data_IF_937375132720
#
_entry.id   IF_937375132720
#
_cell.length_a   1.000
_cell.length_b   1.000
_cell.length_c   1.000
_cell.angle_alpha   90.00
_cell.angle_beta   90.00
_cell.angle_gamma   90.00
#
_symmetry.space_group_name_H-M   'P 1'
#
loop_
_entity.id
_entity.type
_entity.pdbx_description
1 polymer ?
#
# COMPACT_ATOMS: atom_id res chain seq x y z
N UNK A 1 -23.00 -24.65 60.26
CA UNK A 1 -23.41 -23.96 59.20
C UNK A 1 -25.11 -23.97 58.67
N UNK A 2 -25.81 -23.19 58.42
CA UNK A 2 -26.71 -22.43 57.80
C UNK A 2 -27.15 -22.57 56.69
N UNK A 3 -27.69 -23.25 56.05
CA UNK A 3 -27.49 -23.27 54.69
C UNK A 3 -28.93 -21.94 54.23
N UNK A 4 -28.59 -20.97 53.62
CA UNK A 4 -29.30 -20.01 53.12
C UNK A 4 -30.79 -20.57 52.70
N UNK A 5 -32.00 -19.88 52.98
CA UNK A 5 -33.54 -20.27 52.42
C UNK A 5 -33.58 -19.65 50.72
N UNK A 6 -33.33 -19.69 49.55
CA UNK A 6 -33.85 -18.94 48.77
C UNK A 6 -35.38 -19.01 48.56
N UNK A 7 -36.22 -18.13 48.66
CA UNK A 7 -37.25 -18.61 48.07
C UNK A 7 -37.68 -17.74 46.76
N UNK A 8 -38.04 -19.16 45.63
CA UNK A 8 -37.86 -18.77 44.38
C UNK A 8 -40.12 -18.77 44.30
N UNK A 9 -40.40 -17.59 44.66
CA UNK A 9 -42.16 -17.44 44.11
C UNK A 9 -41.73 -17.52 42.32
N UNK A 10 -42.25 -18.42 41.50
CA UNK A 10 -42.77 -18.70 40.45
C UNK A 10 -44.02 -19.31 40.36
N UNK A 11 -44.74 -18.42 40.64
CA UNK A 11 -46.67 -18.83 40.49
C UNK A 11 -46.69 -19.08 38.99
N UNK A 12 -47.83 -20.51 39.41
CA UNK A 12 -48.91 -20.54 38.35
C UNK A 12 -48.01 -20.40 36.89
N UNK A 13 -47.75 -22.02 36.12
CA UNK A 13 -48.17 -22.23 34.60
C UNK A 13 -46.97 -22.89 34.00
N UNK A 14 -46.97 -24.15 34.84
CA UNK A 14 -46.29 -25.38 34.53
C UNK A 14 -46.33 -26.76 34.91
N UNK A 15 -46.53 -27.37 34.48
CA UNK A 15 -47.24 -29.07 34.67
C UNK A 15 -45.51 -29.67 35.17
N UNK A 16 -45.17 -29.51 36.01
CA UNK A 16 -43.78 -30.28 36.89
C UNK A 16 -44.32 -31.88 36.49
N UNK A 17 -43.91 -32.23 35.08
CA UNK A 17 -43.72 -33.66 35.50
C UNK A 17 -42.53 -34.37 35.77
N UNK A 18 -42.69 -34.84 37.29
CA UNK A 18 -41.73 -35.73 37.77
C UNK A 18 -41.33 -37.03 37.14
N UNK A 19 -40.24 -36.52 36.43
CA UNK A 19 -39.95 -38.73 35.70
C UNK A 19 -39.30 -38.95 36.80
N UNK A 20 -40.40 -40.34 37.05
CA UNK A 20 -39.21 -41.56 38.04
C UNK A 20 -38.01 -41.78 38.17
N UNK A 21 -37.28 -41.87 38.77
CA UNK A 21 -35.96 -42.69 38.59
C UNK A 21 -35.95 -43.95 37.78
N UNK A 22 -35.39 -44.47 36.66
CA UNK A 22 -35.02 -45.29 35.73
C UNK A 22 -34.43 -45.97 36.24
N UNK A 23 -35.20 -47.29 36.48
CA UNK A 23 -35.05 -48.46 37.08
C UNK A 23 -34.65 -50.13 36.06
N UNK A 24 -32.91 -49.95 35.12
CA UNK A 24 -33.11 -51.06 33.99
C UNK A 24 -33.33 -52.18 34.79
N UNK A 25 -33.53 -52.91 35.73
CA UNK A 25 -34.06 -53.96 36.06
C UNK A 25 -35.75 -54.66 35.82
N UNK A 26 -36.54 -53.74 36.10
CA UNK A 26 -37.70 -53.83 35.63
C UNK A 26 -38.59 -53.55 34.70
N UNK A 27 -38.45 -54.61 33.70
CA UNK A 27 -39.27 -54.58 32.72
C UNK A 27 -40.84 -55.00 32.94
N UNK A 28 -41.20 -54.27 33.29
CA UNK A 28 -42.85 -54.43 33.57
C UNK A 28 -44.10 -54.06 32.56
N UNK A 29 -44.92 -55.20 32.23
CA UNK A 29 -45.61 -54.41 31.22
C UNK A 29 -46.71 -52.60 31.29
N UNK A 30 -46.77 -52.31 29.46
CA UNK A 30 -47.12 -50.99 29.41
C UNK A 30 -49.06 -51.41 29.38
N UNK A 31 -49.59 -50.91 30.45
CA UNK A 31 -51.18 -51.05 30.29
C UNK A 31 -51.20 -50.01 29.13
N UNK A 32 -52.06 -50.82 28.17
CA UNK A 32 -53.12 -50.13 27.43
C UNK A 32 -54.31 -49.35 27.91
N UNK A 33 -53.92 -48.69 28.05
CA UNK A 33 -54.75 -47.31 28.05
C UNK A 33 -54.46 -46.29 28.84
N UNK A 34 -54.14 -45.10 27.65
CA UNK A 34 -54.12 -43.54 26.81
C UNK A 34 -54.80 -42.90 25.60
N UNK A 35 -55.59 -41.93 26.58
CA UNK A 35 -56.18 -41.46 25.13
C UNK A 35 -55.35 -40.85 24.17
N UNK A 36 -55.83 -41.01 22.85
CA UNK A 36 -55.13 -40.54 21.80
C UNK A 36 -55.30 -39.03 21.20
N UNK A 37 -56.28 -38.76 22.43
CA UNK A 37 -56.64 -37.03 22.03
C UNK A 37 -56.15 -36.14 22.31
N UNK A 38 -55.12 -35.81 23.58
CA UNK A 38 -54.35 -34.87 23.38
C UNK A 38 -52.64 -34.93 22.95
N UNK A 39 -52.72 -35.71 22.34
CA UNK A 39 -51.28 -36.06 21.26
C UNK A 39 -51.03 -34.30 20.71
N UNK A 40 -50.28 -33.76 21.86
CA UNK A 40 -49.53 -32.75 21.53
C UNK A 40 -48.24 -32.78 20.68
N UNK A 41 -47.82 -32.80 19.28
CA UNK A 41 -47.13 -32.77 18.52
C UNK A 41 -45.75 -32.81 18.84
N UNK A 42 -45.25 -33.88 18.85
CA UNK A 42 -43.66 -34.21 19.42
C UNK A 42 -42.94 -32.69 18.13
N UNK A 43 -42.37 -31.84 18.93
CA UNK A 43 -41.51 -31.03 18.28
C UNK A 43 -40.70 -31.02 17.81
N UNK A 44 -39.84 -31.34 16.46
CA UNK A 44 -38.87 -31.75 15.86
C UNK A 44 -37.44 -31.69 16.57
N UNK A 45 -37.32 -32.44 17.98
CA UNK A 45 -36.01 -32.54 18.28
C UNK A 45 -35.22 -33.49 16.97
N UNK A 46 -34.39 -32.26 16.73
CA UNK A 46 -32.62 -32.50 16.19
C UNK A 46 -32.24 -33.67 16.45
N UNK A 47 -32.51 -34.72 15.78
CA UNK A 47 -32.05 -35.79 16.60
C UNK A 47 -30.12 -36.17 16.28
N UNK A 48 -29.53 -35.71 17.24
CA UNK A 48 -27.97 -36.08 16.99
C UNK A 48 -27.39 -36.91 16.05
N UNK A 49 -27.61 -36.70 14.41
CA UNK A 49 -26.86 -37.50 13.90
C UNK A 49 -25.66 -38.10 14.30
N UNK A 50 -25.95 -39.43 14.46
CA UNK A 50 -24.67 -40.44 14.78
C UNK A 50 -23.51 -40.94 13.84
N UNK A 51 -22.86 -39.74 13.82
CA UNK A 51 -21.63 -40.06 12.96
C UNK A 51 -21.29 -38.59 11.89
N UNK A 52 -21.69 -37.53 12.59
CA UNK A 52 -20.77 -36.06 12.49
C UNK A 52 -19.76 -36.56 12.60
N UNK A 53 -18.50 -36.89 11.44
CA UNK A 53 -17.15 -37.02 11.31
C UNK A 53 -16.68 -35.90 11.71
N UNK A 54 -15.51 -36.15 13.18
CA UNK A 54 -15.15 -35.15 13.63
C UNK A 54 -14.26 -34.42 12.32
N UNK A 55 -14.20 -33.88 11.93
CA UNK A 55 -13.18 -33.37 11.04
C UNK A 55 -11.85 -32.00 12.36
N UNK A 56 -10.84 -32.79 12.56
CA UNK A 56 -10.67 -32.44 13.31
C UNK A 56 -10.33 -30.74 12.53
N UNK A 57 -10.60 -29.51 13.58
CA UNK A 57 -10.23 -28.17 13.23
C UNK A 57 -8.62 -28.02 13.25
N UNK A 58 -7.79 -28.30 12.17
CA UNK A 58 -6.93 -28.02 11.72
C UNK A 58 -6.94 -26.17 11.85
N UNK A 59 -5.68 -25.89 12.77
CA UNK A 59 -5.44 -24.77 12.77
C UNK A 59 -5.88 -23.78 11.49
N UNK A 60 -6.65 -22.92 11.02
CA UNK A 60 -6.76 -21.88 9.94
C UNK A 60 -4.70 -21.17 9.65
N UNK A 61 -4.07 -22.29 9.42
CA UNK A 61 -2.59 -21.34 8.83
C UNK A 61 -3.25 -20.56 7.69
N UNK A 62 -3.26 -19.15 8.24
CA UNK A 62 -3.69 -18.38 6.80
C UNK A 62 -2.80 -18.75 6.25
N UNK A 63 -3.12 -19.35 4.84
CA UNK A 63 -2.35 -19.64 3.70
C UNK A 63 -1.92 -18.08 3.03
N UNK A 64 -1.05 -17.68 3.06
CA UNK A 64 -0.66 -16.45 2.94
C UNK A 64 -0.07 -16.51 1.09
N UNK A 65 0.33 -17.94 0.96
CA UNK A 65 0.75 -18.54 -0.29
C UNK A 65 -0.73 -18.54 -1.36
N UNK A 66 -1.82 -18.78 -1.09
CA UNK A 66 -3.31 -18.71 -1.43
C UNK A 66 -3.85 -18.06 -1.78
N UNK A 67 -3.84 -16.68 -0.72
CA UNK A 67 -4.15 -15.14 -0.93
C UNK A 67 -3.26 -14.50 -2.05
N UNK A 68 -2.16 -15.30 -1.82
CA UNK A 68 -0.70 -14.03 -2.77
C UNK A 68 -1.38 -14.74 -4.40
N UNK A 69 -1.10 -16.14 -4.45
CA UNK A 69 -2.05 -16.60 -5.76
C UNK A 69 -3.29 -16.07 -6.22
N UNK A 70 -4.42 -16.03 -5.69
CA UNK A 70 -5.54 -15.03 -6.29
C UNK A 70 -5.50 -13.58 -6.39
N UNK A 71 -4.31 -12.90 -5.69
CA UNK A 71 -3.86 -12.03 -5.48
C UNK A 71 -3.22 -11.72 -7.24
N UNK A 72 -2.29 -12.85 -7.71
CA UNK A 72 -1.34 -12.77 -8.23
C UNK A 72 -2.26 -12.80 -9.73
N UNK A 73 -3.82 -13.82 -9.69
CA UNK A 73 -4.71 -14.03 -10.31
C UNK A 73 -5.53 -12.68 -10.86
N UNK A 74 -5.87 -12.30 -9.68
CA UNK A 74 -6.49 -10.73 -10.07
C UNK A 74 -6.06 -9.52 -10.94
N UNK A 75 -4.48 -9.70 -10.82
CA UNK A 75 -3.96 -9.00 -11.22
C UNK A 75 -3.34 -9.41 -13.11
N UNK A 76 -4.48 -10.31 -13.59
CA UNK A 76 -4.42 -10.65 -14.56
C UNK A 76 -4.69 -9.95 -16.15
N UNK A 77 -4.83 -8.22 -15.49
CA UNK A 77 -4.99 -7.39 -16.88
C UNK A 77 -3.51 -7.07 -16.87
N UNK A 78 -3.15 -7.93 -18.03
CA UNK A 78 -1.47 -7.77 -18.13
C UNK A 78 -1.36 -5.98 -19.02
N UNK A 79 -2.40 -5.70 -19.34
CA UNK A 79 -1.94 -4.03 -19.39
C UNK A 79 -1.88 -3.12 -18.29
N UNK A 80 -2.57 -3.87 -17.05
CA UNK A 80 -1.88 -2.68 -15.95
C UNK A 80 -0.56 -2.65 -15.69
N UNK A 81 0.11 -4.20 -15.75
CA UNK A 81 1.86 -4.52 -15.75
C UNK A 81 2.46 -3.57 -16.44
N UNK A 82 1.92 -3.84 -17.79
CA UNK A 82 2.36 -3.02 -19.32
C UNK A 82 2.04 -1.13 -18.83
N UNK A 83 1.12 -0.93 -18.52
CA UNK A 83 0.93 0.41 -18.24
C UNK A 83 2.19 1.35 -17.24
N UNK A 84 2.45 0.11 -16.02
CA UNK A 84 3.93 0.57 -15.58
C UNK A 84 4.69 0.32 -16.01
N UNK A 85 4.96 -0.15 -16.91
CA UNK A 85 5.97 -0.40 -17.53
C UNK A 85 6.33 0.98 -18.21
N UNK A 86 5.07 1.23 -18.83
CA UNK A 86 5.55 2.87 -19.62
C UNK A 86 5.52 4.35 -19.12
N UNK A 87 4.71 3.89 -18.11
CA UNK A 87 5.12 5.05 -16.88
C UNK A 87 6.52 4.88 -16.38
N UNK A 88 7.18 4.15 -16.16
CA UNK A 88 8.51 4.36 -15.65
C UNK A 88 9.50 4.70 -16.31
N UNK A 89 9.23 4.19 -17.80
CA UNK A 89 10.03 4.26 -18.73
C UNK A 89 9.79 5.46 -19.29
N UNK A 90 8.81 5.73 -19.06
CA UNK A 90 8.77 7.79 -19.73
C UNK A 90 9.12 8.62 -18.51
N UNK A 91 9.06 7.98 -17.62
CA UNK A 91 9.71 8.71 -16.61
C UNK A 91 10.55 8.86 -16.56
N UNK A 92 11.45 7.80 -16.42
CA UNK A 92 13.10 8.02 -16.35
C UNK A 92 13.83 8.08 -18.16
N UNK A 93 13.11 7.63 -19.04
CA UNK A 93 14.19 8.93 -20.45
C UNK A 93 13.55 9.97 -20.17
N UNK A 94 12.76 10.73 -19.40
CA UNK A 94 12.64 11.95 -18.89
C UNK A 94 13.45 12.32 -18.15
N UNK A 95 13.67 11.65 -17.02
CA UNK A 95 14.87 11.91 -16.25
C UNK A 95 16.55 12.10 -16.96
N UNK A 96 16.21 10.80 -17.80
CA UNK A 96 17.87 10.79 -18.35
C UNK A 96 18.41 11.87 -19.70
N UNK A 97 17.02 12.27 -19.98
CA UNK A 97 16.92 13.27 -21.60
C UNK A 97 17.81 14.33 -20.98
N UNK A 98 16.83 14.99 -19.28
CA UNK A 98 17.20 16.11 -18.79
C UNK A 98 18.68 15.70 -18.13
N UNK A 99 19.02 14.94 -17.25
CA UNK A 99 20.61 14.64 -16.92
C UNK A 99 21.33 14.88 -17.80
N UNK A 100 21.29 14.38 -19.13
CA UNK A 100 21.99 14.06 -20.38
C UNK A 100 22.50 15.73 -20.78
N UNK A 101 21.05 16.82 -20.85
CA UNK A 101 20.77 18.23 -21.20
C UNK A 101 22.04 19.10 -19.91
N UNK A 102 21.61 18.67 -18.49
CA UNK A 102 22.21 19.01 -17.55
C UNK A 102 23.95 18.85 -17.81
N UNK A 103 24.40 17.35 -18.27
CA UNK A 103 25.58 17.02 -18.33
C UNK A 103 26.29 17.34 -19.49
N UNK A 104 26.16 17.07 -20.74
CA UNK A 104 26.57 17.04 -21.69
C UNK A 104 26.02 18.56 -22.62
N UNK A 105 25.01 19.13 -22.45
CA UNK A 105 24.33 19.86 -23.35
C UNK A 105 23.74 19.07 -24.44
N UNK A 106 23.29 18.29 -24.78
CA UNK A 106 22.64 17.36 -25.76
C UNK A 106 21.15 17.66 -26.12
N UNK A 107 21.08 17.62 -27.29
CA UNK A 107 19.38 18.64 -27.73
C UNK A 107 19.78 20.23 -27.47
N UNK A 108 20.45 20.70 -27.49
CA UNK A 108 20.51 22.34 -27.18
C UNK A 108 20.50 22.71 -25.86
N UNK A 109 20.58 21.59 -24.80
CA UNK A 109 20.63 21.80 -23.17
C UNK A 109 21.85 22.67 -22.85
N UNK A 110 21.40 23.08 -21.90
CA UNK A 110 22.19 24.26 -21.03
C UNK A 110 23.84 23.78 -20.55
N UNK A 111 24.02 22.45 -21.01
CA UNK A 111 25.76 21.69 -20.36
C UNK A 111 26.01 22.16 -18.95
N UNK A 112 27.05 21.03 -18.58
CA UNK A 112 27.47 21.54 -16.83
C UNK A 112 27.46 22.77 -16.62
N UNK A 113 28.11 23.53 -17.15
CA UNK A 113 28.67 24.82 -16.62
C UNK A 113 27.27 26.32 -16.50
N UNK A 114 25.84 25.56 -17.50
CA UNK A 114 25.23 26.94 -17.33
C UNK A 114 24.51 25.85 -16.37
N UNK A 115 24.62 24.46 -16.15
CA UNK A 115 23.61 23.90 -14.78
C UNK A 115 24.42 24.45 -13.55
N UNK A 116 25.55 24.67 -13.61
CA UNK A 116 26.47 24.80 -12.16
C UNK A 116 26.45 26.29 -11.68
N UNK A 117 25.91 27.38 -13.23
CA UNK A 117 25.48 28.45 -12.69
C UNK A 117 24.53 28.71 -12.15
N UNK A 118 23.60 28.03 -12.61
CA UNK A 118 21.75 28.23 -12.25
C UNK A 118 21.77 28.06 -10.84
N UNK A 119 22.42 26.61 -10.67
CA UNK A 119 22.66 26.14 -9.37
C UNK A 119 23.14 27.22 -8.29
N UNK A 120 24.25 28.06 -8.60
CA UNK A 120 24.66 29.50 -7.77
C UNK A 120 23.84 30.08 -7.92
N UNK A 121 22.91 30.59 -9.00
CA UNK A 121 21.89 32.11 -9.25
C UNK A 121 20.82 31.63 -7.85
N UNK A 122 20.88 30.16 -8.01
CA UNK A 122 19.30 29.94 -7.01
C UNK A 122 20.16 29.67 -5.46
N UNK A 123 21.05 30.12 -5.43
CA UNK A 123 22.01 30.18 -4.08
C UNK A 123 22.13 29.05 -3.91
N UNK A 124 22.35 27.74 -4.02
CA UNK A 124 23.53 26.47 -4.00
C UNK A 124 24.47 26.55 -3.71
N UNK A 125 25.42 26.18 -1.85
CA UNK A 125 26.33 25.81 -1.79
C UNK A 125 27.01 24.87 -2.72
N UNK A 126 28.03 25.18 -3.05
CA UNK A 126 28.78 23.87 -3.26
C UNK A 126 28.61 23.61 -4.69
N UNK A 127 28.12 24.35 -5.78
CA UNK A 127 27.45 24.47 -6.73
C UNK A 127 28.20 23.54 -8.08
N UNK A 128 29.42 23.62 -7.73
CA UNK A 128 30.75 22.90 -8.63
C UNK A 128 30.38 21.48 -8.40
N UNK A 129 30.43 20.84 -7.16
CA UNK A 129 30.31 19.53 -6.57
C UNK A 129 28.37 19.15 -7.17
N UNK A 130 27.43 19.46 -6.85
CA UNK A 130 26.35 19.80 -7.12
C UNK A 130 25.82 19.43 -8.40
N UNK A 131 26.17 19.98 -9.22
CA UNK A 131 26.44 20.27 -10.90
C UNK A 131 26.50 19.06 -11.11
N UNK A 132 27.39 18.16 -10.77
CA UNK A 132 28.31 16.57 -11.58
C UNK A 132 26.94 15.85 -10.91
N UNK A 133 27.22 16.07 -9.25
CA UNK A 133 26.01 14.66 -8.43
C UNK A 133 24.68 15.22 -8.64
N UNK A 134 24.27 16.01 -9.20
CA UNK A 134 23.09 16.70 -9.71
C UNK A 134 22.34 15.95 -10.47
N UNK A 135 23.01 16.27 -11.67
CA UNK A 135 22.99 15.92 -13.42
C UNK A 135 23.25 14.36 -13.40
N UNK A 136 24.58 13.80 -12.51
CA UNK A 136 24.77 12.42 -12.63
C UNK A 136 23.83 11.49 -11.86
N UNK A 137 23.36 12.18 -11.03
CA UNK A 137 22.35 11.39 -10.07
C UNK A 137 21.05 11.36 -11.15
N UNK A 138 20.70 12.32 -11.24
CA UNK A 138 19.43 12.30 -12.32
C UNK A 138 18.81 10.90 -13.73
N UNK A 139 20.63 10.76 -13.92
CA UNK A 139 20.70 9.84 -15.04
C UNK A 139 20.58 8.55 -14.30
N UNK A 140 21.46 8.32 -13.20
CA UNK A 140 21.48 7.27 -12.54
C UNK A 140 19.77 6.71 -12.34
N UNK A 141 19.07 7.58 -11.23
CA UNK A 141 18.13 7.43 -10.79
C UNK A 141 16.82 6.95 -12.01
N UNK A 142 17.49 7.62 -13.17
CA UNK A 142 16.27 7.26 -14.60
C UNK A 142 16.56 6.40 -15.03
N UNK A 143 17.83 5.54 -15.18
CA UNK A 143 18.01 4.24 -15.24
C UNK A 143 17.86 3.36 -14.34
N UNK A 144 18.14 3.27 -13.37
CA UNK A 144 17.05 2.46 -12.06
C UNK A 144 15.96 2.44 -12.09
N UNK A 145 14.83 3.40 -12.98
CA UNK A 145 13.85 3.92 -12.99
C UNK A 145 12.80 2.60 -14.21
N UNK A 146 14.04 2.87 -15.24
CA UNK A 146 13.92 2.15 -16.72
C UNK A 146 13.84 0.77 -16.88
N UNK A 147 15.13 0.32 -15.97
CA UNK A 147 15.40 -1.08 -15.40
C UNK A 147 14.15 -1.68 -14.25
N UNK A 148 13.44 -0.56 -13.86
CA UNK A 148 12.39 -1.34 -12.68
C UNK A 148 13.48 -1.88 -11.63
N UNK A 149 14.82 -1.28 -11.19
CA UNK A 149 15.46 -1.92 -10.00
C UNK A 149 15.43 -0.99 -9.09
N UNK A 150 14.66 -1.66 -7.71
CA UNK A 150 15.11 -0.32 -6.06
C UNK A 150 13.75 0.43 -6.35
N UNK A 151 12.73 0.20 -7.62
CA UNK A 151 11.82 0.89 -8.13
C UNK A 151 11.38 2.27 -6.89
N UNK A 152 11.25 1.16 -5.77
CA UNK A 152 10.46 2.63 -4.68
C UNK A 152 11.58 3.39 -3.75
N UNK A 153 12.71 3.44 -4.29
CA UNK A 153 14.14 3.80 -3.86
C UNK A 153 14.17 4.78 -4.96
N UNK A 154 14.16 4.19 -6.10
CA UNK A 154 14.43 5.27 -7.81
C UNK A 154 13.26 6.16 -7.73
N UNK A 155 12.52 5.79 -7.12
CA UNK A 155 10.86 6.55 -7.48
C UNK A 155 11.30 7.80 -6.16
N UNK A 156 12.14 7.04 -5.34
CA UNK A 156 12.00 8.63 -4.17
C UNK A 156 13.00 9.71 -4.84
N UNK A 157 13.89 9.30 -5.11
CA UNK A 157 15.50 9.81 -5.59
C UNK A 157 14.77 10.70 -6.98
N UNK A 158 13.75 9.80 -7.68
CA UNK A 158 12.92 11.19 -8.98
C UNK A 158 12.56 11.91 -8.25
N UNK A 159 11.99 11.75 -7.63
CA UNK A 159 10.76 12.63 -6.74
C UNK A 159 11.63 14.08 -6.21
N UNK A 160 12.66 13.78 -5.19
CA UNK A 160 13.58 14.55 -4.99
C UNK A 160 14.19 15.68 -5.91
N UNK A 161 14.55 14.93 -7.03
CA UNK A 161 15.12 15.73 -8.19
C UNK A 161 14.06 16.70 -8.94
N UNK A 162 12.45 16.37 -8.92
CA UNK A 162 11.36 16.75 -9.36
C UNK A 162 10.85 17.96 -8.90
N UNK A 163 11.17 17.82 -7.39
CA UNK A 163 10.80 18.70 -5.95
C UNK A 163 12.17 19.82 -6.27
N UNK A 164 13.17 19.40 -5.97
CA UNK A 164 14.19 20.50 -6.51
C UNK A 164 14.01 21.04 -7.33
N UNK A 165 13.47 20.69 -8.91
CA UNK A 165 13.67 21.26 -9.47
C UNK A 165 12.31 22.46 -9.91
N UNK A 166 11.59 22.18 -9.42
CA UNK A 166 10.15 22.58 -9.14
C UNK A 166 10.33 24.07 -8.25
N UNK A 167 11.10 23.81 -7.11
CA UNK A 167 11.36 25.09 -6.17
C UNK A 167 12.46 26.00 -6.75
N UNK A 168 13.65 25.43 -7.61
CA UNK A 168 14.43 25.91 -8.40
C UNK A 168 13.60 27.17 -9.63
N UNK A 169 13.00 26.42 -10.22
CA UNK A 169 12.31 27.30 -10.86
C UNK A 169 11.08 28.50 -10.43
N UNK A 170 10.37 28.04 -9.37
CA UNK A 170 10.03 28.97 -8.79
C UNK A 170 10.53 29.84 -8.06
N UNK A 171 11.83 29.74 -7.40
CA UNK A 171 13.03 30.66 -7.17
C UNK A 171 13.43 31.69 -7.52
N UNK A 172 13.53 30.99 -9.21
CA UNK A 172 14.18 31.78 -10.38
C UNK A 172 13.20 32.81 -10.54
N UNK A 173 11.69 32.81 -9.82
CA UNK A 173 10.67 34.11 -10.62
C UNK A 173 9.62 34.53 -9.07
N UNK A 174 10.78 35.48 -8.41
CA UNK A 174 9.75 35.55 -7.25
C UNK A 174 9.18 36.63 -7.02
N UNK A 175 8.80 37.49 -8.18
CA UNK A 175 7.77 38.49 -8.44
C UNK A 175 6.36 38.21 -9.33
N UNK A 176 6.63 36.58 -9.63
CA UNK A 176 5.44 35.84 -11.03
C UNK A 176 4.52 34.98 -9.80
N UNK A 177 2.88 35.94 -10.28
CA UNK A 177 2.46 34.76 -9.82
C UNK A 177 2.15 33.28 -10.19
N UNK A 178 2.57 32.55 -9.13
CA UNK A 178 2.31 31.18 -9.37
C UNK A 178 1.28 30.70 -10.81
N UNK A 179 1.80 30.70 -11.75
CA UNK A 179 0.62 30.48 -12.95
C UNK A 179 0.90 28.66 -13.15
N UNK A 180 -0.37 28.27 -13.08
CA UNK A 180 -0.39 26.88 -13.36
C UNK A 180 0.11 26.58 -14.92
N UNK A 181 -0.50 27.34 -15.74
CA UNK A 181 -0.87 26.88 -17.10
C UNK A 181 0.34 28.07 -18.19
N UNK A 182 0.50 27.62 -18.99
CA UNK A 182 1.27 28.25 -20.19
C UNK A 182 0.85 29.69 -20.22
N UNK A 183 2.45 30.97 -20.83
CA UNK A 183 3.21 30.05 -21.48
C UNK A 183 3.99 29.70 -20.08
N UNK A 184 4.06 30.27 -18.67
CA UNK A 184 4.80 30.38 -17.53
C UNK A 184 4.66 29.37 -16.30
N UNK A 185 3.69 28.46 -17.22
CA UNK A 185 2.85 27.67 -16.34
C UNK A 185 3.82 26.34 -15.62
N UNK A 186 3.80 25.80 -14.31
CA UNK A 186 4.21 24.44 -13.56
C UNK A 186 3.61 23.56 -13.60
N UNK A 187 2.65 23.71 -15.01
CA UNK A 187 1.66 21.93 -15.19
C UNK A 187 2.96 20.83 -15.74
N UNK A 188 3.88 21.15 -16.56
CA UNK A 188 4.72 20.16 -16.71
C UNK A 188 5.36 19.28 -15.90
N UNK A 189 5.77 20.32 -14.70
CA UNK A 189 6.86 20.07 -13.71
C UNK A 189 5.68 19.04 -12.36
N UNK A 190 4.90 19.58 -11.94
CA UNK A 190 3.48 18.90 -11.16
C UNK A 190 2.71 17.68 -11.67
N UNK A 191 2.77 17.23 -12.99
CA UNK A 191 2.55 16.40 -13.36
C UNK A 191 3.66 15.13 -13.20
N UNK A 192 4.88 15.50 -14.14
CA UNK A 192 6.01 14.84 -13.85
C UNK A 192 5.84 14.26 -12.19
N UNK A 193 6.14 15.10 -10.72
CA UNK A 193 5.90 14.66 -9.74
C UNK A 193 4.53 13.38 -8.98
N UNK A 194 3.44 13.92 -9.80
CA UNK A 194 2.56 13.33 -10.00
C UNK A 194 2.56 11.78 -10.44
N UNK A 195 3.22 11.46 -11.66
CA UNK A 195 3.69 10.46 -12.11
C UNK A 195 4.72 9.87 -11.25
N UNK A 196 5.52 10.33 -10.53
CA UNK A 196 6.50 10.06 -9.92
C UNK A 196 6.02 9.12 -8.13
N UNK A 197 4.97 9.93 -7.80
CA UNK A 197 4.13 9.26 -6.98
C UNK A 197 3.47 8.21 -7.13
N UNK A 198 3.01 8.30 -8.64
CA UNK A 198 2.02 6.98 -8.66
C UNK A 198 3.37 5.58 -8.91
N UNK A 199 4.24 5.72 -9.70
CA UNK A 199 5.40 4.77 -9.51
C UNK A 199 5.90 4.46 -7.98
N UNK A 200 5.77 5.16 -7.08
CA UNK A 200 6.35 5.16 -5.76
C UNK A 200 5.43 4.08 -5.29
N UNK A 201 3.84 4.07 -5.01
CA UNK A 201 3.45 4.03 -4.85
C UNK A 201 2.43 2.62 -5.34
N UNK A 202 2.80 2.39 -6.87
CA UNK A 202 2.65 1.51 -7.44
C UNK A 202 3.52 0.14 -7.38
N UNK A 203 5.06 0.68 -6.82
CA UNK A 203 5.74 -0.60 -7.21
C UNK A 203 6.26 -0.75 -8.57
N UNK A 204 7.28 -1.94 -8.49
CA UNK A 204 7.91 -2.42 -9.84
C UNK A 204 7.40 -3.21 -10.79
N UNK A 205 6.23 -3.40 -10.39
CA UNK A 205 5.02 -4.13 -11.65
C UNK A 205 5.71 -5.55 -12.23
N UNK A 206 4.92 -6.12 -13.20
CA UNK A 206 5.64 -7.56 -13.32
C UNK A 206 7.06 -7.47 -14.40
N UNK A 207 7.06 -6.23 -14.99
CA UNK A 207 8.27 -6.20 -15.96
C UNK A 207 9.57 -5.72 -15.22
N UNK A 208 10.21 -5.33 -14.12
CA UNK A 208 10.72 -4.74 -13.61
C UNK A 208 11.49 -5.86 -13.43
N UNK A 209 13.24 -5.49 -13.17
CA UNK A 209 14.31 -6.70 -12.31
C UNK A 209 13.71 -7.05 -11.14
N UNK A 210 13.05 -5.84 -10.05
CA UNK A 210 12.67 -6.47 -8.96
C UNK A 210 11.91 -6.93 -8.60
N UNK A 211 11.03 -7.35 -9.76
CA UNK A 211 9.94 -8.30 -10.24
C UNK A 211 9.57 -9.25 -8.79
N UNK A 212 10.70 -10.27 -9.07
CA UNK A 212 10.67 -11.56 -8.46
C UNK A 212 11.33 -11.41 -6.98
N UNK A 213 11.80 -9.93 -6.30
CA UNK A 213 12.05 -9.61 -5.15
C UNK A 213 10.80 -9.41 -4.17
N UNK A 214 11.01 -10.03 -2.75
CA UNK A 214 9.73 -10.08 -1.74
C UNK A 214 9.71 -8.96 -0.79
N UNK A 215 10.50 -8.10 -0.65
CA UNK A 215 11.09 -6.81 -0.31
C UNK A 215 9.67 -5.40 -1.43
N UNK A 216 10.02 -5.47 -3.06
CA UNK A 216 9.02 -4.80 -3.45
C UNK A 216 7.44 -5.42 -3.70
N UNK A 217 6.91 -6.35 -2.78
CA UNK A 217 5.65 -7.19 -2.92
C UNK A 217 4.88 -7.01 -1.90
N UNK A 218 5.94 -6.04 -0.58
CA UNK A 218 4.97 -6.06 0.57
C UNK A 218 4.79 -3.99 0.91
N UNK A 219 3.80 -3.63 -0.03
CA UNK A 219 3.97 -2.48 -0.34
C UNK A 219 3.14 -1.06 0.52
N UNK A 220 2.68 -1.48 1.67
CA UNK A 220 1.54 -0.45 2.45
C UNK A 220 3.03 0.19 3.60
N UNK A 221 4.48 -0.58 4.04
CA UNK A 221 5.13 0.37 4.57
C UNK A 221 6.28 0.63 3.88
N UNK A 222 6.69 -0.44 2.83
CA UNK A 222 8.24 0.19 2.44
C UNK A 222 7.75 1.25 1.18
N UNK A 223 6.58 1.01 0.39
CA UNK A 223 6.36 2.64 -0.70
C UNK A 223 5.80 3.58 -0.08
N UNK A 224 5.27 3.67 1.29
CA UNK A 224 5.02 4.58 1.94
C UNK A 224 6.32 5.21 2.44
N UNK A 225 6.67 4.60 3.70
CA UNK A 225 8.43 5.32 3.94
C UNK A 225 9.30 5.31 2.47
N UNK A 226 9.33 4.97 1.56
CA UNK A 226 10.12 5.58 -0.19
C UNK A 226 9.56 6.66 0.07
N UNK A 227 8.19 6.96 -0.50
CA UNK A 227 7.43 8.67 -0.76
C UNK A 227 7.88 9.54 0.51
N UNK A 228 7.55 9.29 1.62
CA UNK A 228 8.01 10.25 2.78
C UNK A 228 9.92 10.58 2.59
N UNK A 229 10.27 9.66 2.23
CA UNK A 229 12.13 9.20 2.24
C UNK A 229 12.18 10.62 1.19
N UNK A 230 11.69 10.19 0.05
CA UNK A 230 11.58 11.15 -1.17
C UNK A 230 11.01 12.23 -1.26
N UNK A 231 10.08 12.85 -0.47
CA UNK A 231 10.05 13.95 0.10
C UNK A 231 10.81 14.79 0.90
N UNK A 232 11.22 14.06 2.13
CA UNK A 232 12.07 14.66 3.31
C UNK A 232 13.37 14.88 2.11
N UNK A 233 14.09 14.44 1.58
CA UNK A 233 15.45 14.34 1.08
C UNK A 233 15.19 15.37 -0.17
N UNK A 234 14.34 15.61 -0.61
CA UNK A 234 14.25 16.69 -1.49
C UNK A 234 13.96 18.33 -1.04
N UNK A 235 12.98 18.08 -0.09
CA UNK A 235 12.90 19.38 1.06
C UNK A 235 14.18 19.94 1.70
N UNK A 236 14.83 18.59 2.31
CA UNK A 236 15.90 18.42 3.27
C UNK A 236 17.40 19.04 2.21
N UNK A 237 17.54 18.59 1.11
CA UNK A 237 18.49 18.74 0.07
C UNK A 237 18.20 20.45 -0.42
N UNK A 238 17.19 21.00 -0.46
CA UNK A 238 17.10 22.24 -0.76
C UNK A 238 17.27 23.20 0.35
N UNK A 239 16.80 22.52 1.74
CA UNK A 239 17.06 23.91 2.87
C UNK A 239 18.31 23.55 3.80
N UNK A 240 19.31 22.52 3.45
CA UNK A 240 20.48 22.18 3.91
C UNK A 240 21.42 23.14 2.89
N UNK A 241 21.05 22.90 1.82
CA UNK A 241 21.83 23.12 0.73
C UNK A 241 21.79 24.61 0.18
N UNK A 242 20.72 24.99 0.00
CA UNK A 242 20.47 26.46 -0.54
C UNK A 242 20.26 27.62 0.32
N UNK A 243 19.92 27.12 1.66
CA UNK A 243 20.27 27.93 3.46
C UNK A 243 18.85 28.73 3.13
N UNK A 244 17.84 29.04 2.29
CA UNK A 244 16.72 29.02 2.35
C UNK A 244 15.25 28.62 2.62
N UNK A 245 14.37 28.84 3.70
CA UNK A 245 13.56 27.82 3.76
C UNK A 245 12.31 27.22 2.89
N UNK A 246 11.86 26.32 2.30
CA UNK A 246 11.04 26.63 0.76
C UNK A 246 9.75 26.65 1.48
N UNK A 247 9.16 26.92 2.76
CA UNK A 247 7.87 27.95 3.07
C UNK A 247 7.90 28.70 3.59
N UNK A 248 9.14 29.58 3.50
CA UNK A 248 8.98 31.43 4.10
C UNK A 248 9.15 31.91 2.56
#
# INVERSE_FOLDING_TARGET
>A
MTPAKYSSDFGSAGTTTVIPPYDPTNSGAVPSGYNLMDAQEPLPYVQPQPGARHIPATPAALDMDEDDERIRAASRRGTQNFGLLILRVGLGAVLIAHGLQKLFGWWGGSGVTAFKNSLSDVGFQHADILAYVGAGGEIVVGVLLVLGLFTPLAGAGALAFLINGTLANVSARPHSQFSYFLPDGHEYQITLVVMAVAVILSGPGRYGLDAGRGWAHRPFIGSFVALLTGIAAGIAIWVLLNGVNPVA
#
